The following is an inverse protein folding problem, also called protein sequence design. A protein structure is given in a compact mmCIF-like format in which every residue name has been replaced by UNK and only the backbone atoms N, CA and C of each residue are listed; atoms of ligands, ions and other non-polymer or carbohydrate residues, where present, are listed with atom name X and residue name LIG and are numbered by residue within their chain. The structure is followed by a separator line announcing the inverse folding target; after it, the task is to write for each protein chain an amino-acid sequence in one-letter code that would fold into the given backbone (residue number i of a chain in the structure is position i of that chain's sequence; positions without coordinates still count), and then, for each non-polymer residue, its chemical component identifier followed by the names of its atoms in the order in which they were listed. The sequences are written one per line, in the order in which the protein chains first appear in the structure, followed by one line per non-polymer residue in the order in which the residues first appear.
data_IF_394705500604
#
_entry.id   IF_394705500604
#
_cell.length_a   1.000
_cell.length_b   1.000
_cell.length_c   1.000
_cell.angle_alpha   90.00
_cell.angle_beta   90.00
_cell.angle_gamma   90.00
#
_symmetry.space_group_name_H-M   'P 1'
#
loop_
_entity.id
_entity.type
_entity.pdbx_description
1 polymer ?
#
# COMPACT_ATOMS: atom_id res chain seq x y z
N UNK A 1 -11.66 1.69 4.88
CA UNK A 1 -10.62 1.29 4.76
C UNK A 1 -11.32 -0.25 4.18
N UNK A 2 -11.05 -0.77 3.11
CA UNK A 2 -10.22 -2.22 2.21
C UNK A 2 -9.37 -2.69 1.80
N UNK A 3 -8.74 -3.30 2.97
CA UNK A 3 -7.71 -4.60 2.37
C UNK A 3 -8.46 -5.82 2.04
N UNK A 4 -8.22 -6.24 0.82
CA UNK A 4 -8.39 -7.60 0.59
C UNK A 4 -8.05 -8.92 0.90
N UNK A 5 -7.22 -8.75 1.87
CA UNK A 5 -6.21 -9.78 2.69
C UNK A 5 -6.83 -9.88 4.19
N UNK A 6 -7.75 -8.80 4.71
CA UNK A 6 -8.71 -8.61 5.69
C UNK A 6 -9.85 -8.61 5.74
N UNK A 7 -10.52 -8.09 4.69
CA UNK A 7 -11.75 -8.03 4.73
C UNK A 7 -12.88 -8.37 3.29
N UNK A 8 -12.12 -9.31 2.71
CA UNK A 8 -12.57 -10.54 1.67
C UNK A 8 -12.69 -10.12 0.51
N UNK A 9 -13.45 -10.38 -0.58
CA UNK A 9 -13.95 -10.32 -1.87
C UNK A 9 -14.26 -8.91 -2.25
N UNK A 10 -13.78 -8.72 -3.39
CA UNK A 10 -14.03 -7.56 -4.16
C UNK A 10 -15.59 -7.16 -4.38
N UNK A 11 -15.99 -8.58 -4.58
CA UNK A 11 -17.86 -8.58 -4.57
C UNK A 11 -18.60 -8.02 -3.02
N UNK A 12 -17.72 -8.36 -1.92
CA UNK A 12 -18.35 -8.00 -0.81
C UNK A 12 -18.16 -6.89 -0.74
N UNK A 13 -16.68 -6.17 -0.98
CA UNK A 13 -16.80 -4.70 -0.65
C UNK A 13 -17.72 -3.64 -1.81
N UNK A 14 -18.03 -4.15 -2.77
CA UNK A 14 -19.03 -3.81 -3.73
C UNK A 14 -20.72 -4.16 -3.53
N UNK A 15 -20.87 -5.15 -2.68
CA UNK A 15 -22.24 -5.31 -2.09
C UNK A 15 -21.97 -4.13 -1.05
N UNK A 16 -21.20 -4.11 0.26
CA UNK A 16 -21.06 -3.14 0.79
C UNK A 16 -21.30 -1.78 0.54
N UNK A 17 -21.14 -1.19 -0.92
CA UNK A 17 -20.98 -0.04 -1.17
C UNK A 17 -22.27 0.27 -1.82
N UNK A 18 -22.50 -0.67 -2.62
CA UNK A 18 -24.19 -0.62 -2.40
C UNK A 18 -25.13 -0.26 -1.77
N UNK A 19 -24.75 -1.40 -0.67
CA UNK A 19 -26.10 -1.28 0.53
C UNK A 19 -25.97 0.17 1.21
N UNK A 20 -24.56 1.14 1.14
CA UNK A 20 -24.75 1.84 1.88
C UNK A 20 -25.38 2.91 1.06
N UNK A 21 -25.42 2.89 -0.18
CA UNK A 21 -25.79 4.07 -1.54
C UNK A 21 -27.49 3.81 -1.61
N UNK A 22 -27.76 2.69 -1.11
CA UNK A 22 -29.34 2.51 -1.02
C UNK A 22 -30.28 2.77 0.21
N UNK A 23 -29.21 2.78 1.43
CA UNK A 23 -29.75 2.84 2.80
C UNK A 23 -29.81 4.47 2.98
N UNK A 24 -28.47 5.07 2.61
CA UNK A 24 -28.53 5.77 3.17
C UNK A 24 -27.99 7.18 1.74
N UNK A 25 -28.33 6.96 0.87
CA UNK A 25 -28.20 7.49 -0.27
C UNK A 25 -26.82 8.41 -0.39
N UNK A 26 -25.55 7.78 0.58
CA UNK A 26 -24.53 8.18 0.31
C UNK A 26 -23.65 7.43 -0.82
N UNK A 27 -22.48 8.10 -1.30
CA UNK A 27 -21.56 7.60 -2.08
C UNK A 27 -20.24 7.20 -0.88
N UNK A 28 -19.78 6.14 -1.91
CA UNK A 28 -18.02 5.81 -1.07
C UNK A 28 -17.24 5.89 -1.55
N UNK A 29 -16.40 5.96 -0.90
CA UNK A 29 -14.73 6.12 -0.91
C UNK A 29 -14.26 4.90 -0.43
N UNK A 30 -13.28 4.50 -0.98
CA UNK A 30 -12.42 3.29 -0.23
C UNK A 30 -10.90 4.17 0.19
N UNK A 31 -10.74 4.70 1.52
CA UNK A 31 -9.75 5.71 1.73
C UNK A 31 -8.97 5.28 1.92
N UNK A 32 -8.61 3.37 2.03
CA UNK A 32 -7.27 2.67 2.35
C UNK A 32 -7.15 1.82 1.47
N UNK A 33 -6.43 1.14 0.76
CA UNK A 33 -6.47 0.00 0.28
C UNK A 33 -4.80 -0.49 -0.13
N UNK A 34 -4.25 -1.57 -0.31
CA UNK A 34 -2.29 -1.66 -0.05
C UNK A 34 -2.55 -3.34 -0.73
N UNK A 35 -1.23 -3.06 -1.25
CA UNK A 35 -1.16 -4.97 -1.97
C UNK A 35 0.60 -4.85 -1.48
N UNK A 36 0.78 -6.51 -1.26
CA UNK A 36 2.75 -6.04 -1.03
C UNK A 36 2.96 -6.40 -2.47
N UNK A 37 4.32 -6.16 -2.70
CA UNK A 37 5.58 -6.10 -4.15
C UNK A 37 6.46 -7.49 -3.70
N UNK A 38 6.78 -7.83 -2.41
CA UNK A 38 7.87 -8.92 -2.14
C UNK A 38 7.15 -9.49 -0.34
N UNK A 39 7.43 -10.70 -0.28
CA UNK A 39 7.32 -11.26 1.24
C UNK A 39 8.71 -10.93 1.63
N UNK A 40 9.49 -10.30 1.19
CA UNK A 40 10.59 -9.74 2.01
C UNK A 40 10.61 -8.47 3.07
N UNK A 41 11.11 -8.45 3.85
CA UNK A 41 11.02 -7.35 5.30
C UNK A 41 12.63 -6.98 5.05
N UNK A 42 12.14 -5.74 4.99
CA UNK A 42 13.33 -4.77 4.65
C UNK A 42 13.99 -4.06 5.84
N UNK A 43 13.64 -4.08 7.05
CA UNK A 43 14.11 -3.50 8.28
C UNK A 43 13.86 -4.70 9.78
N UNK A 44 13.23 -6.04 9.33
CA UNK A 44 13.51 -6.69 10.67
C UNK A 44 12.05 -6.52 11.46
N UNK A 45 11.43 -5.71 11.18
CA UNK A 45 10.08 -5.33 11.75
C UNK A 45 8.74 -6.41 10.89
N UNK A 46 8.46 -7.41 11.32
CA UNK A 46 6.98 -7.86 10.74
C UNK A 46 6.45 -7.04 10.36
N UNK A 47 6.43 -7.50 8.85
CA UNK A 47 5.16 -6.98 8.05
C UNK A 47 4.13 -7.22 8.08
N UNK A 48 2.87 -6.90 7.78
CA UNK A 48 1.65 -7.13 7.72
C UNK A 48 1.04 -8.40 6.98
N UNK A 49 1.67 -8.12 5.84
CA UNK A 49 1.40 -9.43 4.70
C UNK A 49 3.35 -9.67 4.87
N UNK A 50 3.38 -10.95 5.20
CA UNK A 50 4.71 -11.74 5.65
C UNK A 50 4.61 -13.09 4.69
N UNK A 51 3.72 -13.67 4.75
CA UNK A 51 3.45 -15.35 4.38
C UNK A 51 3.02 -15.59 3.32
N UNK A 52 2.83 -16.68 2.74
CA UNK A 52 1.79 -17.24 1.66
C UNK A 52 0.67 -17.32 2.41
N UNK A 53 0.47 -17.15 3.66
CA UNK A 53 -1.33 -18.07 4.05
C UNK A 53 -2.27 -16.40 4.13
N UNK A 54 -1.01 -15.20 3.91
CA UNK A 54 -1.36 -14.07 4.06
C UNK A 54 -1.97 -13.12 3.49
N UNK A 55 -1.17 -13.78 2.14
CA UNK A 55 -2.01 -13.32 0.85
C UNK A 55 -3.58 -13.94 0.21
N UNK A 56 -3.58 -13.04 -0.73
CA UNK A 56 -5.25 -13.15 -1.27
C UNK A 56 -4.56 -14.42 -2.28
N UNK A 57 -5.89 -15.40 -2.47
CA UNK A 57 -5.43 -16.61 -3.92
C UNK A 57 -5.27 -16.17 -4.70
N UNK A 58 -4.54 -16.22 -5.89
CA UNK A 58 -4.09 -15.53 -7.25
C UNK A 58 -3.52 -14.59 -7.06
N UNK A 59 -3.07 -13.79 -6.10
CA UNK A 59 -2.00 -12.91 -6.46
C UNK A 59 -1.05 -13.03 -5.37
N UNK A 60 0.14 -13.47 -5.96
CA UNK A 60 1.62 -13.77 -5.14
C UNK A 60 2.00 -12.47 -4.65
N UNK A 61 3.45 -12.63 -3.76
CA UNK A 61 3.98 -11.42 -3.56
C UNK A 61 5.08 -10.69 -4.20
N UNK A 62 4.69 -10.10 -5.69
CA UNK A 62 5.01 -9.52 -6.89
C UNK A 62 4.68 -8.27 -6.74
N UNK A 63 5.81 -7.35 -7.73
CA UNK A 63 5.13 -5.75 -8.13
C UNK A 63 4.05 -5.73 -9.28
N UNK A 64 3.91 -7.14 -10.15
CA UNK A 64 3.29 -7.43 -10.86
C UNK A 64 1.49 -7.46 -10.18
N UNK A 65 1.73 -8.36 -9.00
CA UNK A 65 0.27 -8.95 -8.49
C UNK A 65 -0.06 -7.73 -7.49
N UNK A 66 1.22 -6.59 -6.93
CA UNK A 66 0.71 -5.54 -6.46
C UNK A 66 -0.29 -4.59 -7.21
N UNK A 67 0.31 -4.25 -8.37
CA UNK A 67 -0.26 -3.59 -9.64
C UNK A 67 -2.03 -4.17 -10.07
N UNK A 68 -2.09 -5.47 -10.44
CA UNK A 68 -2.89 -6.21 -10.62
C UNK A 68 -3.99 -5.80 -9.80
N UNK A 69 -3.72 -6.10 -8.57
CA UNK A 69 -4.75 -6.25 -7.02
C UNK A 69 -5.03 -4.65 -6.98
N UNK A 70 -4.35 -3.70 -7.77
CA UNK A 70 -4.81 -2.37 -7.26
C UNK A 70 -5.46 -2.11 -8.65
N UNK A 71 -5.16 -2.57 -9.47
CA UNK A 71 -6.52 -2.89 -10.71
C UNK A 71 -7.50 -3.27 -10.70
N UNK A 72 -7.95 -4.42 -10.32
CA UNK A 72 -8.97 -5.62 -9.94
C UNK A 72 -9.91 -4.47 -9.12
N UNK A 73 -8.95 -3.77 -7.61
CA UNK A 73 -9.91 -3.16 -6.43
C UNK A 73 -10.69 -1.65 -7.03
N UNK A 74 -10.02 -1.28 -8.26
CA UNK A 74 -10.46 0.16 -8.77
C UNK A 74 -11.31 -0.49 -10.02
N UNK A 75 -11.62 -1.56 -10.64
CA UNK A 75 -12.21 -2.23 -11.79
C UNK A 75 -13.38 -2.21 -10.93
N UNK A 76 -13.46 -3.30 -9.87
CA UNK A 76 -14.97 -3.55 -8.64
C UNK A 76 -15.65 -2.18 -8.03
N UNK A 77 -14.23 -1.23 -7.67
CA UNK A 77 -14.85 0.28 -7.26
C UNK A 77 -15.88 0.54 -8.17
N UNK A 78 -15.57 0.89 -9.65
CA UNK A 78 -15.85 1.36 -10.25
C UNK A 78 -17.12 0.68 -10.77
N UNK A 79 -17.57 -0.60 -10.91
CA UNK A 79 -18.46 -0.84 -10.54
C UNK A 79 -19.65 -1.05 -9.98
N UNK A 80 -19.06 -0.85 -8.99
CA UNK A 80 -20.01 -0.31 -7.78
C UNK A 80 -20.76 0.82 -7.50
N UNK A 81 -20.29 2.08 -8.47
CA UNK A 81 -19.93 3.77 -8.17
C UNK A 81 -19.18 4.11 -7.14
N UNK A 82 -18.20 3.80 -6.87
CA UNK A 82 -17.20 4.13 -5.51
C UNK A 82 -16.51 5.55 -6.07
N UNK A 83 -16.78 6.33 -5.54
CA UNK A 83 -15.84 7.39 -5.85
C UNK A 83 -14.73 7.67 -6.50
N UNK A 84 -13.85 6.69 -5.62
CA UNK A 84 -12.33 6.46 -5.36
C UNK A 84 -11.66 5.68 -4.67
N UNK A 85 -10.52 5.19 -5.05
CA UNK A 85 -9.36 4.51 -4.26
C UNK A 85 -8.30 5.30 -3.98
N UNK A 86 -7.87 5.58 -2.18
CA UNK A 86 -6.61 5.82 -2.07
C UNK A 86 -5.56 4.67 -1.78
N UNK A 87 -4.65 4.87 -2.33
CA UNK A 87 -3.41 3.52 -1.81
C UNK A 87 -2.76 4.08 -0.52
N UNK A 88 -3.04 3.39 0.46
CA UNK A 88 -2.45 3.49 1.90
C UNK A 88 -0.88 3.44 2.09
N UNK A 89 -0.34 4.82 2.34
CA UNK A 89 1.32 4.29 3.02
C UNK A 89 2.20 4.36 1.65
N UNK A 90 1.90 4.50 0.37
CA UNK A 90 2.45 4.28 -0.94
C UNK A 90 4.00 4.35 -0.91
N UNK A 91 4.25 5.10 0.14
CA UNK A 91 5.88 5.69 0.02
C UNK A 91 6.43 5.02 1.59
N UNK A 92 6.00 4.31 2.64
CA UNK A 92 6.87 4.09 3.40
C UNK A 92 7.62 3.00 3.59
N UNK A 93 9.01 3.25 3.40
CA UNK A 93 10.12 2.41 3.29
C UNK A 93 11.14 2.15 4.08
N UNK A 94 11.53 1.32 4.31
CA UNK A 94 12.68 0.96 5.69
C UNK A 94 13.21 2.19 5.84
N UNK A 95 13.60 2.78 7.26
CA UNK A 95 14.46 3.87 8.08
C UNK A 95 15.20 3.60 8.60
N UNK A 96 16.36 2.37 8.26
CA UNK A 96 17.22 1.64 9.09
C UNK A 96 16.67 0.36 9.59
N UNK A 97 17.44 -0.45 10.27
CA UNK A 97 17.34 -2.11 10.66
C UNK A 97 16.25 -1.70 11.98
N UNK A 98 15.51 -2.28 12.32
CA UNK A 98 14.34 -2.23 14.17
C UNK A 98 15.52 -2.69 15.18
N UNK A 99 16.60 -3.52 14.68
CA UNK A 99 17.71 -3.81 16.05
C UNK A 99 18.79 -2.64 15.50
N UNK A 100 18.76 -1.50 15.33
CA UNK A 100 19.81 -0.35 15.77
C UNK A 100 18.88 0.74 16.73
N UNK A 101 19.99 1.91 16.95
CA UNK A 101 19.51 2.87 17.30
C UNK A 101 18.75 3.96 16.15
N UNK A 102 17.71 3.86 15.67
CA UNK A 102 17.29 4.14 14.41
C UNK A 102 17.02 5.60 14.30
N UNK A 103 16.53 6.43 15.77
CA UNK A 103 16.10 6.93 16.36
C UNK A 103 16.17 8.66 15.58
N UNK A 104 17.53 8.85 14.96
CA UNK A 104 18.02 9.99 14.44
C UNK A 104 17.29 9.95 13.16
N UNK A 105 17.28 8.70 11.84
CA UNK A 105 16.94 8.66 11.19
C UNK A 105 15.69 8.63 10.76
N UNK A 106 15.30 8.18 11.89
CA UNK A 106 13.46 8.77 11.51
C UNK A 106 13.14 9.69 12.00
N UNK A 107 13.20 10.40 13.45
CA UNK A 107 13.21 11.74 13.08
C UNK A 107 13.75 12.58 11.77
N UNK A 108 14.92 12.52 10.60
CA UNK A 108 15.25 13.16 9.58
C UNK A 108 14.31 12.19 8.06
N UNK A 109 13.98 10.90 8.14
CA UNK A 109 13.18 10.72 7.20
C UNK A 109 11.91 9.70 7.57
N UNK A 110 12.16 9.55 8.60
CA UNK A 110 10.79 8.50 8.99
C UNK A 110 9.24 9.37 8.67
N UNK A 111 8.06 8.27 8.58
CA UNK A 111 6.92 8.66 8.44
C UNK A 111 6.49 9.84 9.39
N UNK A 112 5.87 11.13 8.81
CA UNK A 112 5.49 11.77 10.49
C UNK A 112 5.06 11.87 11.59
N UNK A 113 4.44 10.90 11.86
CA UNK A 113 3.83 10.14 13.45
C UNK A 113 4.83 9.65 14.22
N UNK A 114 5.73 9.28 13.46
CA UNK A 114 7.10 8.79 14.19
C UNK A 114 8.32 9.91 14.36
N UNK A 115 8.10 11.19 14.49
CA UNK A 115 8.84 11.66 14.49
C UNK A 115 8.56 12.93 15.44
N UNK A 116 9.21 13.99 16.33
CA UNK A 116 9.02 15.10 16.69
C UNK A 116 7.98 15.75 16.22
N UNK A 117 8.29 16.10 14.91
CA UNK A 117 7.36 17.12 14.16
C UNK A 117 5.74 16.68 14.39
N UNK A 118 5.30 15.54 14.80
CA UNK A 118 4.08 14.99 14.92
C UNK A 118 3.24 15.18 16.52
N UNK A 119 4.12 16.05 17.13
CA UNK A 119 3.67 16.22 18.55
C UNK A 119 2.50 17.29 18.91
N UNK A 120 2.21 18.12 17.77
CA UNK A 120 0.97 18.56 17.90
C UNK A 120 -0.04 17.38 17.97
N UNK A 121 -0.02 16.71 17.28
CA UNK A 121 -0.85 15.72 16.45
C UNK A 121 -0.91 14.43 17.49
N UNK A 122 0.05 14.15 18.18
CA UNK A 122 0.30 12.64 18.60
C UNK A 122 0.96 13.10 19.64
N UNK A 123 0.49 13.89 20.48
CA UNK A 123 1.71 14.19 21.94
C UNK A 123 2.17 13.05 22.71
N UNK A 124 1.43 12.15 22.80
CA UNK A 124 1.89 10.99 23.68
C UNK A 124 2.66 10.08 22.94
N UNK A 125 2.96 9.84 21.17
CA UNK A 125 3.77 8.53 20.75
C UNK A 125 4.98 9.78 19.82
N UNK A 126 4.58 10.77 19.51
CA UNK A 126 5.51 11.33 18.27
C UNK A 126 6.80 12.07 19.05
N UNK A 127 7.75 10.84 18.43
CA UNK A 127 9.18 11.21 18.84
C UNK A 127 9.86 10.10 19.88
N UNK A 128 8.70 9.10 20.07
CA UNK A 128 8.79 8.08 21.38
C UNK A 128 9.13 6.92 20.59
N UNK A 129 8.22 6.45 19.57
CA UNK A 129 8.40 5.19 19.01
C UNK A 129 9.51 5.34 17.51
N UNK A 130 9.97 4.68 17.66
CA UNK A 130 11.15 4.36 16.87
C UNK A 130 11.71 2.91 16.28
N UNK A 131 10.26 2.16 15.69
CA UNK A 131 10.12 0.80 15.59
C UNK A 131 10.80 0.86 13.78
N UNK A 132 9.87 -0.22 13.34
CA UNK A 132 9.79 -0.58 11.94
C UNK A 132 9.01 -0.41 11.35
N UNK A 133 8.59 -0.51 9.81
CA UNK A 133 7.54 -0.39 9.06
C UNK A 133 7.32 -1.89 8.59
N UNK A 134 5.63 -1.85 9.46
CA UNK A 134 5.05 -3.04 8.94
C UNK A 134 4.63 -3.14 7.59
N UNK A 135 4.78 -2.20 6.88
CA UNK A 135 4.16 -2.14 5.63
C UNK A 135 5.22 -1.63 4.40
N UNK A 136 6.67 -1.72 4.23
CA UNK A 136 7.34 -1.70 3.80
C UNK A 136 7.89 -2.23 2.35
N UNK A 137 6.96 -3.66 3.07
CA UNK A 137 6.88 -4.73 1.80
C UNK A 137 5.60 -4.30 0.54
N UNK A 138 4.66 -2.83 1.27
CA UNK A 138 3.18 -2.69 0.56
C UNK A 138 3.40 -1.23 -0.09
N UNK A 139 4.96 -0.44 -0.22
CA UNK A 139 5.06 0.32 -0.99
C UNK A 139 5.44 0.64 -2.33
N UNK A 140 4.93 1.80 -2.73
CA UNK A 140 4.82 1.86 -4.41
C UNK A 140 6.53 2.00 -4.93
N UNK A 141 7.35 1.95 -3.96
CA UNK A 141 9.10 1.63 -3.91
C UNK A 141 9.65 0.47 -3.54
N UNK A 142 10.50 0.40 -3.85
CA UNK A 142 11.74 -0.76 -3.50
C UNK A 142 11.74 -0.34 -1.95
N UNK A 143 12.82 -1.49 -1.23
CA UNK A 143 13.50 -0.68 0.20
C UNK A 143 14.86 0.05 0.26
N UNK A 144 14.81 0.70 -0.99
CA UNK A 144 16.20 1.55 -1.40
C UNK A 144 15.60 2.99 -1.61
N UNK A 145 13.86 3.03 -2.11
CA UNK A 145 13.56 4.01 -2.27
C UNK A 145 12.98 4.31 -4.06
N UNK A 146 13.72 3.11 -4.94
CA UNK A 146 12.98 3.35 -6.26
C UNK A 146 11.91 3.14 -6.41
N UNK A 147 11.14 3.59 -7.36
CA UNK A 147 9.94 3.41 -7.82
C UNK A 147 9.96 1.99 -8.57
N UNK A 148 8.76 1.47 -7.79
CA UNK A 148 8.48 0.30 -8.91
C UNK A 148 7.79 0.30 -10.16
N UNK A 149 7.57 -0.76 -11.11
CA UNK A 149 6.96 -0.68 -12.08
C UNK A 149 5.21 -0.94 -11.43
N UNK A 150 4.79 -0.82 -10.62
CA UNK A 150 3.48 -0.90 -9.93
C UNK A 150 2.89 -0.04 -9.74
N UNK A 151 3.98 1.36 -9.67
CA UNK A 151 3.38 2.75 -9.89
C UNK A 151 2.54 3.55 -10.71
N UNK A 152 2.90 2.79 -12.02
CA UNK A 152 2.38 3.34 -13.57
C UNK A 152 0.93 2.31 -13.54
N UNK A 153 0.48 1.73 -12.37
CA UNK A 153 -0.96 1.36 -12.49
C UNK A 153 -2.32 2.60 -12.56
N UNK A 154 -1.60 3.58 -12.18
CA UNK A 154 -3.03 4.94 -11.74
C UNK A 154 -2.45 5.35 -12.84
N UNK A 155 -1.62 5.22 -13.93
CA UNK A 155 -1.19 6.09 -15.40
C UNK A 155 -2.13 5.08 -16.22
N UNK A 156 -2.13 4.37 -16.45
CA UNK A 156 -2.94 2.79 -16.92
C UNK A 156 -4.53 2.80 -16.78
N UNK A 157 -4.55 2.60 -15.38
CA UNK A 157 -6.18 2.99 -15.02
C UNK A 157 -6.95 4.06 -15.46
N UNK A 158 -6.10 5.34 -15.44
CA UNK A 158 -6.73 6.74 -16.39
C UNK A 158 -6.35 6.84 -18.07
N UNK A 159 -5.64 5.99 -18.41
CA UNK A 159 -5.50 6.41 -19.72
C UNK A 159 -5.41 4.76 -20.57
N UNK A 160 -5.47 3.74 -20.16
CA UNK A 160 -5.66 2.47 -20.66
C UNK A 160 -4.39 1.99 -20.90
N UNK A 161 -4.20 0.90 -21.18
CA UNK A 161 -2.97 -0.12 -20.99
C UNK A 161 -2.94 -0.89 -22.18
N UNK A 162 -2.37 -0.92 -23.32
CA UNK A 162 -1.96 -1.56 -24.38
C UNK A 162 -1.69 -3.20 -24.28
N UNK A 163 -0.99 -3.06 -23.27
CA UNK A 163 -0.19 -4.27 -23.03
C UNK A 163 0.11 -4.61 -21.51
N UNK A 164 0.04 -6.19 -20.82
CA UNK A 164 0.41 -6.36 -19.77
C UNK A 164 1.65 -5.37 -18.80
N UNK A 165 1.89 -5.22 -17.52
CA UNK A 165 3.18 -4.54 -17.30
C UNK A 165 4.00 -6.40 -17.69
N UNK A 166 5.17 -5.63 -18.16
CA UNK A 166 5.96 -7.13 -18.54
C UNK A 166 6.57 -7.13 -16.90
N UNK A 167 6.87 -8.66 -16.76
CA UNK A 167 7.42 -9.05 -15.42
C UNK A 167 9.12 -8.25 -15.32
N UNK A 168 9.39 -7.96 -16.19
CA UNK A 168 11.21 -8.02 -16.79
C UNK A 168 11.26 -6.26 -16.67
N UNK A 169 10.45 -5.41 -16.68
CA UNK A 169 10.74 -4.19 -16.74
C UNK A 169 11.41 -3.74 -15.39
N UNK A 170 12.67 -4.07 -15.40
CA UNK A 170 13.24 -3.15 -14.67
C UNK A 170 13.67 -1.59 -15.82
N UNK A 171 13.40 -0.79 -15.04
CA UNK A 171 13.63 0.64 -15.35
C UNK A 171 15.05 0.87 -15.46
N UNK A 172 16.34 0.81 -16.51
CA UNK A 172 17.46 1.38 -16.56
C UNK A 172 17.57 2.97 -15.83
N UNK A 173 17.94 2.97 -14.76
CA UNK A 173 18.15 4.45 -14.20
C UNK A 173 20.20 4.53 -14.92
N UNK A 174 20.03 5.56 -15.91
CA UNK A 174 20.99 5.33 -16.10
C UNK A 174 21.59 6.45 -15.23
N UNK A 175 22.87 6.42 -14.90
CA UNK A 175 23.11 7.70 -13.56
C UNK A 175 23.81 8.55 -14.67
#
# INVERSE_FOLDING_TARGET
SYYPFWDGTNENMQNVARNIDEKSGKKVYIAETSYCYTSEDGDGFDNSLKGTDDLVDGYAATVQSQATMIRDICAAANEADVLGVFYWEGTWIPVGEKTADNSALWEKYGSGWASSYSADYDPDDAGLYYGGCSWDNQAMFDFTGHPLASLNVFKYLKYGATAPLAVDFIPEVSV
#
